data_IF_072185018175
#
_entry.id   IF_072185018175
#
_cell.length_a   1.000
_cell.length_b   1.000
_cell.length_c   1.000
_cell.angle_alpha   90.00
_cell.angle_beta   90.00
_cell.angle_gamma   90.00
#
_symmetry.space_group_name_H-M   'P 1'
#
loop_
_entity.id
_entity.type
_entity.pdbx_description
1 polymer ?
#
# COMPACT_ATOMS: atom_id res chain seq x y z
N UNK A 1 0.60 22.92 -3.02
CA UNK A 1 -0.69 22.15 -2.32
C UNK A 1 -0.81 20.92 -3.04
N UNK A 2 -1.41 19.67 -2.14
CA UNK A 2 -1.55 18.07 -2.50
C UNK A 2 -2.36 18.09 -3.26
N UNK A 3 -3.58 18.64 -3.68
CA UNK A 3 -4.43 18.61 -4.58
C UNK A 3 -3.92 19.01 -6.09
N UNK A 4 -2.85 19.93 -6.39
CA UNK A 4 -2.26 20.46 -7.72
C UNK A 4 -1.09 19.82 -7.77
N UNK A 5 -0.46 19.05 -6.67
CA UNK A 5 0.53 17.54 -7.07
C UNK A 5 -0.17 16.74 -7.34
N UNK A 6 -1.60 16.18 -6.99
CA UNK A 6 -2.20 15.09 -7.32
C UNK A 6 -2.31 15.29 -8.95
N UNK A 7 -2.55 16.51 -9.61
CA UNK A 7 -3.64 16.78 -10.69
C UNK A 7 -2.09 16.79 -11.75
N UNK A 8 -0.75 17.20 -11.09
CA UNK A 8 0.35 16.94 -11.46
C UNK A 8 0.86 16.21 -11.75
N UNK A 9 0.88 15.01 -11.42
CA UNK A 9 1.28 13.36 -11.57
C UNK A 9 0.08 13.23 -12.57
N UNK A 10 -0.76 13.36 -12.39
CA UNK A 10 -2.13 12.69 -13.48
C UNK A 10 -1.62 13.15 -15.11
N UNK A 11 -1.00 14.55 -14.86
CA UNK A 11 -0.92 15.18 -16.25
C UNK A 11 0.53 14.47 -16.40
N UNK A 12 1.50 14.41 -15.77
CA UNK A 12 2.43 13.44 -16.03
C UNK A 12 2.69 12.07 -16.81
N UNK A 13 1.81 11.65 -15.85
CA UNK A 13 1.47 10.13 -16.14
C UNK A 13 0.75 10.24 -17.91
N UNK A 14 -0.15 10.90 -18.07
CA UNK A 14 -0.68 10.56 -19.48
C UNK A 14 0.22 11.77 -20.51
N UNK A 15 0.93 12.85 -20.41
CA UNK A 15 2.10 12.83 -20.82
C UNK A 15 3.39 12.09 -21.54
N UNK A 16 3.69 11.02 -20.42
CA UNK A 16 4.53 9.56 -20.48
C UNK A 16 3.42 8.63 -21.35
N UNK A 17 2.40 8.74 -22.22
CA UNK A 17 1.75 7.63 -22.92
C UNK A 17 1.12 6.84 -22.24
N UNK A 18 0.36 7.27 -21.10
CA UNK A 18 -0.92 5.86 -20.59
C UNK A 18 -1.78 6.48 -20.52
N UNK A 19 -2.66 5.90 -21.70
CA UNK A 19 -4.11 5.79 -22.34
C UNK A 19 -5.23 5.54 -21.39
N UNK A 20 -5.87 6.60 -20.83
CA UNK A 20 -6.90 6.63 -20.39
C UNK A 20 -7.80 5.75 -20.33
N UNK A 21 -8.07 5.37 -21.41
CA UNK A 21 -9.37 4.02 -22.64
C UNK A 21 -8.95 2.76 -22.44
N UNK A 22 -7.24 2.70 -22.01
CA UNK A 22 -6.75 1.38 -21.98
C UNK A 22 -6.26 1.12 -20.56
N UNK A 23 -5.92 1.67 -19.89
CA UNK A 23 -5.25 2.12 -17.85
C UNK A 23 -5.95 2.67 -17.67
N UNK A 24 -6.58 2.20 -15.92
CA UNK A 24 -7.34 2.73 -14.75
C UNK A 24 -6.10 3.65 -14.67
N UNK A 25 -6.13 4.85 -14.38
CA UNK A 25 -5.63 5.87 -13.73
C UNK A 25 -6.44 6.45 -12.65
N UNK A 26 -6.75 6.63 -11.52
CA UNK A 26 -6.85 6.89 -10.57
C UNK A 26 -6.59 7.79 -9.08
N UNK A 27 -7.05 8.48 -8.35
CA UNK A 27 -6.76 8.99 -6.97
C UNK A 27 -7.00 7.93 -5.88
N UNK A 28 -6.30 7.38 -5.38
CA UNK A 28 -6.43 6.48 -4.14
C UNK A 28 -7.71 6.82 -2.78
N UNK A 29 -7.43 8.46 -2.90
CA UNK A 29 -8.67 8.48 -1.72
C UNK A 29 -9.85 8.91 -2.46
N UNK A 30 -10.19 8.42 -3.59
CA UNK A 30 -11.51 8.70 -4.45
C UNK A 30 -11.86 7.40 -4.03
N UNK A 31 -11.56 6.17 -3.89
CA UNK A 31 -12.17 4.75 -3.50
C UNK A 31 -11.63 4.61 -1.74
N UNK A 32 -12.95 4.15 -1.57
CA UNK A 32 -12.60 3.92 -0.29
C UNK A 32 -12.95 3.12 0.68
N UNK A 33 -12.83 1.92 -0.40
CA UNK A 33 -12.40 0.47 -0.51
C UNK A 33 -11.11 0.00 0.18
N UNK A 34 -10.46 1.18 -0.37
CA UNK A 34 -8.75 1.14 0.12
C UNK A 34 -8.60 0.96 1.85
N UNK A 35 -9.23 1.75 2.62
CA UNK A 35 -9.55 1.83 3.84
C UNK A 35 -10.07 0.77 4.18
N UNK A 36 -11.42 0.63 3.97
CA UNK A 36 -11.78 -0.45 4.56
C UNK A 36 -11.45 -1.88 4.33
N UNK A 37 -10.64 -2.48 3.14
CA UNK A 37 -9.92 -3.46 3.11
C UNK A 37 -8.58 -3.65 4.36
N UNK A 38 -7.79 -1.65 4.21
CA UNK A 38 -6.58 -1.78 4.74
C UNK A 38 -7.17 -2.02 6.47
N UNK A 39 -8.33 -1.95 6.60
CA UNK A 39 -8.53 -1.80 8.38
C UNK A 39 -8.65 -3.25 8.75
N UNK A 40 -9.20 -4.13 7.76
CA UNK A 40 -9.67 -5.48 7.54
C UNK A 40 -8.22 -6.06 8.01
N UNK A 41 -7.27 -6.22 7.06
CA UNK A 41 -5.69 -6.20 6.93
C UNK A 41 -5.07 -5.68 7.92
N UNK A 42 -5.54 -5.10 8.58
CA UNK A 42 -4.84 -4.66 9.99
C UNK A 42 -5.01 -5.20 11.38
N UNK A 43 -6.34 -5.89 11.04
CA UNK A 43 -6.55 -7.13 11.57
C UNK A 43 -5.88 -8.61 11.70
N UNK A 44 -5.64 -8.63 10.47
CA UNK A 44 -4.51 -9.87 9.84
C UNK A 44 -2.98 -9.80 10.25
N UNK A 45 -2.64 -8.84 10.01
CA UNK A 45 -1.57 -8.60 10.17
C UNK A 45 -0.82 -7.95 11.50
N UNK A 46 0.50 -9.01 12.12
CA UNK A 46 1.06 -8.72 12.81
C UNK A 46 1.51 -7.38 13.22
N UNK A 47 1.69 -7.01 14.37
CA UNK A 47 2.67 -5.83 15.05
C UNK A 47 3.77 -6.18 14.72
N UNK A 48 4.58 -7.11 15.06
CA UNK A 48 5.83 -7.85 14.69
C UNK A 48 6.65 -7.66 13.53
N UNK A 49 5.33 -7.97 12.57
CA UNK A 49 5.91 -8.05 10.83
C UNK A 49 6.09 -6.56 10.81
N UNK A 50 5.15 -5.67 10.96
CA UNK A 50 5.48 -4.23 10.54
C UNK A 50 6.94 -3.62 11.26
N UNK A 51 6.92 -4.23 12.93
CA UNK A 51 7.93 -3.22 13.56
C UNK A 51 9.29 -3.93 13.08
N UNK A 52 9.71 -5.02 11.83
CA UNK A 52 10.52 -5.36 11.27
C UNK A 52 10.95 -4.72 9.89
N UNK A 53 9.86 -4.08 9.26
CA UNK A 53 10.46 -2.97 7.92
C UNK A 53 11.51 -2.44 8.37
N UNK A 54 12.23 -2.04 7.06
CA UNK A 54 13.68 -2.03 7.15
C UNK A 54 13.39 -0.19 6.98
N UNK A 55 12.07 0.16 5.89
CA UNK A 55 11.30 1.54 5.79
C UNK A 55 10.74 2.12 6.69
N UNK A 56 10.10 1.85 7.70
CA UNK A 56 9.34 2.09 9.21
C UNK A 56 10.64 2.18 10.35
N UNK A 57 11.57 1.62 10.20
CA UNK A 57 13.08 1.69 11.23
C UNK A 57 13.72 3.18 10.61
N UNK A 58 14.01 3.47 9.18
CA UNK A 58 14.42 4.25 8.58
C UNK A 58 14.01 5.66 8.91
N UNK A 59 12.65 5.91 8.34
CA UNK A 59 11.77 6.50 8.62
C UNK A 59 11.50 7.15 10.22
N UNK A 60 11.15 6.69 10.86
CA UNK A 60 10.91 6.82 12.27
C UNK A 60 12.08 6.93 12.93
N UNK A 61 13.46 6.66 12.81
CA UNK A 61 14.62 6.89 12.89
C UNK A 61 14.91 6.52 14.61
N UNK A 62 15.58 7.43 15.22
CA UNK A 62 15.93 7.11 17.04
C UNK A 62 14.64 7.10 17.62
N UNK A 63 13.58 8.02 17.20
CA UNK A 63 12.50 8.35 18.36
C UNK A 63 11.08 7.66 17.41
N UNK A 64 11.06 6.49 17.80
CA UNK A 64 9.97 5.64 16.96
C UNK A 64 8.34 5.44 17.80
N UNK A 65 8.53 6.56 18.64
CA UNK A 65 7.47 6.33 19.54
C UNK A 65 6.81 7.92 19.11
N UNK A 66 7.38 8.90 18.80
CA UNK A 66 6.73 10.30 17.98
C UNK A 66 6.37 9.62 16.31
N UNK A 67 6.58 8.21 15.97
CA UNK A 67 6.05 8.21 14.30
C UNK A 67 4.48 8.19 14.48
N UNK A 68 4.27 8.42 13.24
CA UNK A 68 2.62 8.40 13.24
C UNK A 68 2.50 6.82 13.21
N UNK A 69 1.23 6.62 13.33
CA UNK A 69 0.25 4.99 13.30
C UNK A 69 0.41 5.19 11.97
N UNK A 70 0.32 5.83 11.06
CA UNK A 70 0.12 5.49 9.61
C UNK A 70 1.29 4.93 9.55
N UNK A 71 2.54 5.93 9.33
CA UNK A 71 3.60 5.12 8.97
C UNK A 71 4.49 3.71 9.52
N UNK A 72 3.62 3.72 10.43
CA UNK A 72 3.97 2.07 10.67
C UNK A 72 2.66 0.72 9.60
N UNK A 73 1.36 1.48 9.43
CA UNK A 73 0.40 0.94 9.30
C UNK A 73 0.22 0.58 7.39
N UNK A 74 1.12 1.44 6.86
CA UNK A 74 0.71 1.69 5.33
C UNK A 74 1.27 0.68 4.53
N UNK A 75 2.11 -0.08 5.13
CA UNK A 75 2.13 -1.26 4.15
C UNK A 75 1.19 -2.10 3.82
N UNK A 76 0.28 -2.18 4.91
CA UNK A 76 -1.12 -2.81 5.06
C UNK A 76 -1.71 -2.27 3.93
N UNK A 77 -2.13 -0.73 4.26
CA UNK A 77 -2.63 -0.06 2.91
C UNK A 77 -2.41 -0.50 1.35
N UNK A 78 -0.90 -0.62 1.61
CA UNK A 78 -0.25 -0.87 0.34
C UNK A 78 -1.36 -2.22 0.06
N UNK A 79 -0.83 -3.08 0.62
CA UNK A 79 -1.19 -4.38 0.42
C UNK A 79 -3.17 -4.74 0.22
N UNK A 80 -3.72 -3.36 0.83
CA UNK A 80 -5.01 -3.18 0.22
C UNK A 80 -4.83 -2.68 -0.85
N UNK A 81 -4.18 -1.85 -1.55
CA UNK A 81 -4.07 -1.20 -2.65
C UNK A 81 -3.76 -2.17 -4.02
N UNK A 82 -3.34 -3.53 -3.64
CA UNK A 82 -2.82 -4.62 -4.62
C UNK A 82 -4.23 -5.67 -4.36
N UNK A 83 -4.49 -6.14 -3.41
CA UNK A 83 -5.38 -6.93 -3.48
C UNK A 83 -6.99 -6.33 -3.48
N UNK A 84 -6.82 -5.22 -3.36
CA UNK A 84 -8.75 -4.71 -3.75
C UNK A 84 -8.68 -5.16 -5.30
N UNK A 85 -7.69 -4.96 -6.60
CA UNK A 85 -7.89 -5.66 -7.05
C UNK A 85 -7.43 -6.58 -7.78
N UNK A 86 -6.93 -7.61 -7.04
CA UNK A 86 -6.21 -9.01 -7.15
C UNK A 86 -5.39 -8.77 -8.42
N UNK A 87 -4.62 -7.87 -7.98
CA UNK A 87 -3.20 -7.70 -9.08
C UNK A 87 -2.42 -9.16 -9.00
N UNK A 88 -1.78 -9.67 -10.25
CA UNK A 88 -1.14 -10.63 -10.13
C UNK A 88 0.30 -10.45 -10.21
N UNK A 89 0.72 -8.92 -10.53
CA UNK A 89 1.83 -8.56 -11.25
C UNK A 89 1.98 -7.09 -10.40
N UNK A 90 2.86 -6.55 -9.91
CA UNK A 90 2.93 -5.36 -9.34
C UNK A 90 4.38 -5.29 -9.24
N UNK A 91 4.37 -4.08 -10.25
CA UNK A 91 5.59 -3.43 -10.44
C UNK A 91 6.73 -3.05 -9.97
N UNK A 92 7.38 -2.39 -8.70
CA UNK A 92 7.92 -2.49 -7.77
C UNK A 92 9.48 -2.02 -7.49
N UNK A 93 10.26 -0.86 -7.28
CA UNK A 93 11.31 -0.82 -6.83
C UNK A 93 12.26 -1.46 -5.86
N UNK A 94 13.49 -1.60 -5.60
CA UNK A 94 14.21 -2.29 -4.53
C UNK A 94 14.12 -2.16 -3.51
N UNK A 95 13.42 -0.88 -3.05
CA UNK A 95 13.12 -0.57 -1.62
C UNK A 95 11.70 -0.73 -1.15
N UNK A 96 11.12 -1.67 -1.91
CA UNK A 96 9.40 -1.96 -1.44
C UNK A 96 9.62 -3.38 -1.87
N UNK A 97 10.88 -4.24 -1.99
CA UNK A 97 10.36 -5.69 -2.18
C UNK A 97 9.93 -5.97 -1.02
N UNK A 98 9.93 -5.20 0.44
CA UNK A 98 9.45 -5.71 1.99
C UNK A 98 8.35 -5.56 2.06
N UNK A 99 7.42 -4.73 1.50
CA UNK A 99 6.18 -5.11 1.73
C UNK A 99 5.78 -5.78 0.39
N UNK A 100 6.62 -5.66 -0.77
CA UNK A 100 5.81 -6.92 -1.42
C UNK A 100 5.13 -8.06 -1.03
N UNK A 101 6.52 -8.78 -0.26
CA UNK A 101 6.92 -9.71 0.80
C UNK A 101 5.76 -9.97 1.68
N UNK A 102 5.42 -8.55 2.19
CA UNK A 102 4.59 -8.27 3.49
C UNK A 102 2.86 -8.39 2.91
N UNK A 103 2.73 -8.01 1.45
CA UNK A 103 0.99 -7.98 1.00
C UNK A 103 1.01 -10.13 0.66
N UNK A 104 2.29 -10.55 0.66
CA UNK A 104 2.00 -12.12 0.03
C UNK A 104 1.87 -12.93 0.98
N UNK A 105 2.11 -12.43 2.77
CA UNK A 105 2.30 -12.67 3.74
C UNK A 105 0.59 -13.18 4.45
N UNK A 106 -0.02 -11.18 4.46
CA UNK A 106 -1.43 -11.20 4.61
C UNK A 106 -2.05 -12.29 3.54
N UNK A 107 -1.93 -11.81 2.40
CA UNK A 107 -2.76 -12.52 1.49
C UNK A 107 -3.04 -13.83 2.06
N UNK A 108 -1.20 -14.76 2.07
CA UNK A 108 -1.69 -16.19 2.16
C UNK A 108 -2.17 -16.22 4.04
N UNK A 109 -2.15 -15.42 4.56
CA UNK A 109 -2.92 -15.43 5.80
C UNK A 109 -4.05 -15.61 5.76
N UNK A 110 -4.29 -14.61 5.06
CA UNK A 110 -6.33 -14.53 5.21
C UNK A 110 -7.14 -15.29 4.51
N UNK A 111 -6.38 -16.03 3.79
CA UNK A 111 -6.67 -17.11 2.73
C UNK A 111 -6.67 -18.25 3.57
N UNK A 112 -5.67 -18.66 4.65
CA UNK A 112 -5.87 -19.69 5.28
C UNK A 112 -6.68 -19.38 6.57
N UNK A 113 -7.27 -18.42 6.65
CA UNK A 113 -7.91 -17.97 8.25
C UNK A 113 -9.48 -18.28 7.84
N UNK A 114 -9.54 -17.72 6.08
CA UNK A 114 -11.03 -17.74 5.96
C UNK A 114 -11.53 -18.38 4.77
N UNK A 115 -10.73 -19.56 4.31
CA UNK A 115 -11.24 -19.94 3.30
C UNK A 115 -11.79 -21.03 3.37
N UNK A 116 -12.92 -22.04 3.37
CA UNK A 116 -13.58 -23.30 3.55
C UNK A 116 -12.61 -24.13 2.61
#
# INVERSE_FOLDING_TARGET
DLADQTRSITAAFLASGIDPKKHIVFNQSRVMQHAELAWIFNCVARIGWMNRMTQFKDKAGKDRENASLGLLAYPSLMAADILLYRATHVPVGEDQKQHLELTRDIAQKFNNDFSD
#
